data_IF_388285973787
#
_entry.id   IF_388285973787
#
_cell.length_a   1.000
_cell.length_b   1.000
_cell.length_c   1.000
_cell.angle_alpha   90.00
_cell.angle_beta   90.00
_cell.angle_gamma   90.00
#
_symmetry.space_group_name_H-M   'P 1'
#
loop_
_entity.id
_entity.type
_entity.pdbx_description
1 polymer ?
#
# COMPACT_ATOMS: atom_id res chain seq x y z
N UNK A 1 4.95 9.80 -23.25
CA UNK A 1 4.14 9.27 -22.83
C UNK A 1 2.61 8.89 -23.81
N UNK A 2 2.08 7.68 -23.98
CA UNK A 2 0.80 7.95 -24.66
C UNK A 2 0.08 6.64 -24.06
N UNK A 3 -0.99 7.14 -24.16
CA UNK A 3 -2.13 6.56 -23.60
C UNK A 3 -2.86 5.04 -24.33
N UNK A 4 -2.59 4.02 -24.29
CA UNK A 4 -3.26 3.26 -25.05
C UNK A 4 -4.23 2.12 -24.64
N UNK A 5 -5.26 1.36 -25.28
CA UNK A 5 -5.97 0.70 -24.90
C UNK A 5 -5.28 -0.89 -24.39
N UNK A 6 -6.19 -1.37 -23.30
CA UNK A 6 -5.63 -3.05 -22.74
C UNK A 6 -6.96 -3.65 -22.37
N UNK A 7 -7.41 -4.43 -22.89
CA UNK A 7 -8.97 -4.99 -22.78
C UNK A 7 -9.54 -3.75 -23.05
N UNK A 8 -10.48 -3.59 -21.86
CA UNK A 8 -11.47 -2.15 -21.65
C UNK A 8 -11.39 -0.73 -21.28
N UNK A 9 -9.99 -1.12 -20.50
CA UNK A 9 -9.31 -0.52 -19.96
C UNK A 9 -8.30 0.37 -20.69
N UNK A 10 -8.13 1.92 -20.25
CA UNK A 10 -6.49 2.63 -20.83
C UNK A 10 -5.56 1.87 -20.05
N UNK A 11 -4.47 2.32 -20.55
CA UNK A 11 -3.51 2.04 -19.94
C UNK A 11 -1.83 3.00 -20.33
N UNK A 12 -1.04 3.13 -19.28
CA UNK A 12 0.15 4.10 -19.35
C UNK A 12 1.09 3.35 -19.35
N UNK A 13 2.51 3.60 -20.22
CA UNK A 13 4.03 3.35 -19.59
C UNK A 13 4.16 3.64 -18.15
N UNK A 14 4.67 2.62 -17.48
CA UNK A 14 5.31 3.10 -16.50
C UNK A 14 7.40 3.49 -16.70
N UNK A 15 7.66 4.83 -16.51
CA UNK A 15 9.31 4.59 -16.76
C UNK A 15 9.93 4.12 -16.29
N UNK A 16 10.99 3.44 -16.70
CA UNK A 16 11.96 2.65 -15.69
C UNK A 16 12.39 3.12 -14.41
N UNK A 17 12.25 4.10 -14.32
CA UNK A 17 12.83 4.86 -12.51
C UNK A 17 11.32 4.86 -11.86
N UNK A 18 10.26 5.32 -12.29
CA UNK A 18 9.29 4.63 -11.40
C UNK A 18 9.01 2.75 -11.00
N UNK A 19 9.44 2.06 -12.14
CA UNK A 19 9.63 0.71 -11.78
C UNK A 19 10.79 0.17 -10.94
N UNK A 20 11.88 0.89 -11.11
CA UNK A 20 12.81 0.67 -9.72
C UNK A 20 12.58 1.17 -8.73
N UNK A 21 12.53 2.32 -8.50
CA UNK A 21 12.03 3.28 -6.64
C UNK A 21 10.66 2.59 -6.19
N UNK A 22 9.70 1.62 -7.16
CA UNK A 22 8.71 1.54 -6.55
C UNK A 22 8.84 -0.13 -6.76
N UNK A 23 10.11 -0.98 -6.95
CA UNK A 23 10.59 -2.24 -7.16
C UNK A 23 9.56 -2.97 -7.95
N UNK A 24 8.78 -2.66 -8.71
CA UNK A 24 7.57 -3.60 -9.35
C UNK A 24 8.28 -4.16 -10.38
N UNK A 25 7.42 -5.48 -10.32
CA UNK A 25 7.62 -7.07 -10.98
C UNK A 25 6.53 -7.30 -11.91
N UNK A 26 6.51 -7.53 -12.85
CA UNK A 26 5.74 -8.13 -13.75
C UNK A 26 4.26 -9.26 -12.83
N UNK A 27 3.38 -8.99 -12.79
CA UNK A 27 2.14 -9.54 -11.96
C UNK A 27 1.70 -8.76 -10.45
N UNK A 28 2.82 -7.58 -9.93
CA UNK A 28 2.57 -6.96 -8.87
C UNK A 28 1.04 -6.07 -8.95
N UNK A 29 0.64 -5.66 -7.32
CA UNK A 29 -0.77 -5.38 -7.55
C UNK A 29 -0.22 -3.66 -7.57
N UNK A 30 -0.91 -2.70 -7.81
CA UNK A 30 -0.45 -1.53 -7.66
C UNK A 30 -1.97 -0.54 -7.68
N UNK A 31 -1.63 0.80 -7.03
CA UNK A 31 -2.89 1.29 -6.47
C UNK A 31 -2.53 2.58 -7.25
N UNK A 32 -3.50 3.36 -8.01
CA UNK A 32 -3.28 4.66 -8.73
C UNK A 32 -4.27 5.58 -7.84
N UNK A 33 -3.75 7.01 -7.29
CA UNK A 33 -4.67 7.80 -6.64
C UNK A 33 -4.43 9.10 -7.50
N UNK A 34 -5.70 9.92 -7.65
CA UNK A 34 -5.24 11.41 -8.53
C UNK A 34 -5.66 12.52 -6.93
N UNK A 35 -4.13 12.51 -6.52
CA UNK A 35 -3.56 13.53 -6.05
C UNK A 35 -3.94 15.04 -6.08
N UNK A 36 -3.81 15.47 -7.73
CA UNK A 36 -4.46 16.62 -8.19
C UNK A 36 -4.68 16.63 -9.86
N UNK A 37 -5.31 17.70 -9.98
CA UNK A 37 -5.32 17.83 -11.56
C UNK A 37 -3.77 17.45 -12.42
N UNK A 38 -3.19 17.03 -11.98
CA UNK A 38 -1.66 17.12 -12.84
C UNK A 38 -1.26 16.16 -12.14
N UNK A 39 -1.33 15.34 -10.75
CA UNK A 39 -0.71 14.59 -10.29
C UNK A 39 -1.48 13.12 -9.23
N UNK A 40 -0.53 12.03 -10.37
CA UNK A 40 -1.28 10.76 -9.97
C UNK A 40 0.18 10.41 -9.29
N UNK A 41 -0.25 9.37 -7.75
CA UNK A 41 0.28 8.81 -6.94
C UNK A 41 0.65 7.42 -7.14
N UNK A 42 1.52 6.99 -7.18
CA UNK A 42 1.27 5.24 -7.64
C UNK A 42 2.16 4.54 -6.33
N UNK A 43 1.21 3.48 -6.10
CA UNK A 43 1.75 3.15 -4.57
C UNK A 43 1.91 1.68 -4.98
N UNK A 44 2.80 0.93 -4.25
CA UNK A 44 2.72 -1.12 -4.51
C UNK A 44 2.17 -0.92 -3.52
N UNK A 45 1.14 -2.23 -3.98
CA UNK A 45 0.80 -2.77 -2.75
C UNK A 45 1.77 -3.52 -1.82
N UNK A 46 1.68 -3.31 -0.97
CA UNK A 46 2.42 -4.48 0.32
C UNK A 46 1.90 -5.88 0.14
N UNK A 47 3.28 -6.47 -0.18
CA UNK A 47 2.99 -8.30 0.40
C UNK A 47 2.86 -8.78 1.56
N UNK A 48 1.95 -9.95 1.81
CA UNK A 48 1.01 -10.13 3.05
C UNK A 48 2.48 -10.34 4.00
N UNK A 49 3.93 -11.18 3.00
CA UNK A 49 4.91 -11.16 4.54
C UNK A 49 5.38 -9.57 4.50
N UNK A 50 5.52 -8.53 3.96
CA UNK A 50 5.72 -7.27 4.23
C UNK A 50 4.84 -6.73 5.24
N UNK A 51 3.57 -7.01 4.99
CA UNK A 51 2.69 -6.65 6.38
C UNK A 51 3.30 -6.67 7.54
N UNK A 52 3.16 -8.68 7.40
CA UNK A 52 3.69 -8.92 8.58
C UNK A 52 4.96 -8.47 9.09
N UNK A 53 5.56 -8.70 8.75
CA UNK A 53 7.29 -7.72 9.08
C UNK A 53 6.85 -6.55 9.30
N UNK A 54 6.22 -5.54 8.96
CA UNK A 54 5.62 -4.59 9.38
C UNK A 54 5.46 -5.01 11.02
N UNK A 55 4.16 -5.26 11.18
CA UNK A 55 3.38 -5.65 12.23
C UNK A 55 4.51 -6.49 13.55
N UNK A 56 5.15 -6.97 13.14
CA UNK A 56 6.52 -7.68 13.92
C UNK A 56 7.26 -6.56 14.70
N UNK A 57 7.78 -5.38 13.95
CA UNK A 57 8.12 -4.36 14.61
C UNK A 57 7.62 -3.68 16.05
N UNK A 58 6.24 -4.29 16.26
CA UNK A 58 5.58 -3.37 17.21
C UNK A 58 5.45 -4.46 18.01
N UNK A 59 5.91 -5.71 17.82
CA UNK A 59 6.15 -6.86 19.30
C UNK A 59 7.05 -6.39 20.69
N UNK A 60 6.62 -6.49 21.32
CA UNK A 60 7.03 -6.41 22.99
C UNK A 60 7.26 -4.92 23.25
N UNK A 61 6.31 -4.25 22.71
CA UNK A 61 5.74 -2.93 23.39
C UNK A 61 5.27 -2.55 24.12
N UNK A 62 4.00 -3.32 24.39
CA UNK A 62 3.04 -3.74 25.14
C UNK A 62 3.31 -3.90 26.70
N UNK A 63 3.18 -3.66 27.73
CA UNK A 63 3.37 -4.21 29.26
C UNK A 63 2.89 -5.38 29.24
N UNK A 64 3.88 -6.49 29.80
CA UNK A 64 3.37 -7.56 30.21
C UNK A 64 2.75 -8.34 30.57
N UNK A 65 1.83 -7.33 31.10
CA UNK A 65 0.05 -7.08 31.87
C UNK A 65 -0.89 -6.52 31.17
N UNK A 66 -0.19 -6.31 29.97
CA UNK A 66 -1.27 -5.43 28.99
C UNK A 66 -2.42 -6.63 28.19
N UNK A 67 -3.22 -6.56 28.42
CA UNK A 67 -4.51 -7.44 27.65
C UNK A 67 -5.42 -5.99 27.10
N UNK A 68 -5.59 -6.12 25.90
CA UNK A 68 -6.44 -5.48 24.93
C UNK A 68 -7.77 -6.43 24.89
N UNK A 69 -8.83 -5.06 25.84
CA UNK A 69 -10.29 -4.98 25.99
C UNK A 69 -10.92 -4.01 25.15
N UNK A 70 -11.50 -4.89 23.77
CA UNK A 70 -12.47 -4.53 22.75
C UNK A 70 -13.86 -3.74 23.49
N UNK A 71 -14.46 -3.93 24.45
CA UNK A 71 -15.84 -3.60 25.10
C UNK A 71 -15.49 -2.33 25.67
N UNK A 72 -14.16 -2.09 26.67
CA UNK A 72 -13.60 -0.75 27.31
C UNK A 72 -12.60 0.00 25.98
N UNK A 73 -12.21 -0.29 25.13
CA UNK A 73 -11.72 0.72 24.20
C UNK A 73 -12.83 1.15 22.89
N UNK A 74 -13.97 0.87 23.40
CA UNK A 74 -15.25 1.20 22.64
C UNK A 74 -16.46 2.16 23.40
N UNK A 75 -16.01 2.21 24.52
CA UNK A 75 -17.36 2.78 25.86
C UNK A 75 -16.14 4.09 25.21
N UNK A 76 -17.44 5.13 24.22
CA UNK A 76 -17.41 6.10 24.14
C UNK A 76 -17.85 7.23 25.03
N UNK A 77 -16.93 8.04 25.44
CA UNK A 77 -17.35 9.32 26.09
C UNK A 77 -17.79 10.49 24.94
#
# INVERSE_FOLDING_TARGET
>A
MQVAKWGNSLAVRLPQSVVDALKLKDGDQIEIQVMSARTLEVEKKPAPRELLTRLRKLRGRLPADFKFDRLEANERR
#
